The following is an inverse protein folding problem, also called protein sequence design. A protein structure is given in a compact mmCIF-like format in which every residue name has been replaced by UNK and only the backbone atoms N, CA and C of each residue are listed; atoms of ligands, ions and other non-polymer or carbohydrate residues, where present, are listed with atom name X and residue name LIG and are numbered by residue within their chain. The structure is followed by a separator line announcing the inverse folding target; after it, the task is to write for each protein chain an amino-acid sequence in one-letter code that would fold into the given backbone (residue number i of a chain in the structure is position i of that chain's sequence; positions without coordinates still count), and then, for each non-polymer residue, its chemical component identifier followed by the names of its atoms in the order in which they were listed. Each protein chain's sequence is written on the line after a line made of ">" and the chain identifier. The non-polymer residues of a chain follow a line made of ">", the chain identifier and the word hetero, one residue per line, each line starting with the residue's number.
data_IF_773028085659
#
_entry.id   IF_773028085659
#
_cell.length_a   1.000
_cell.length_b   1.000
_cell.length_c   1.000
_cell.angle_alpha   90.00
_cell.angle_beta   90.00
_cell.angle_gamma   90.00
#
_symmetry.space_group_name_H-M   'P 1'
#
loop_
_entity.id
_entity.type
_entity.pdbx_description
1 polymer ?
#
# COMPACT_ATOMS: atom_id res chain seq x y z
N UNK A 1 -4.41 13.64 1.93
CA UNK A 1 -3.31 13.58 0.59
C UNK A 1 -4.26 14.00 -0.02
N UNK A 2 -3.82 14.75 -1.09
CA UNK A 2 -5.18 16.28 -1.58
C UNK A 2 -5.28 15.83 -3.28
N UNK A 3 -4.30 14.84 -3.68
CA UNK A 3 -3.73 14.86 -5.46
C UNK A 3 -3.45 13.17 -5.13
N UNK A 4 -2.92 12.25 -6.70
CA UNK A 4 -2.46 11.06 -6.55
C UNK A 4 -0.70 11.64 -6.46
N UNK A 5 -0.58 12.87 -7.60
CA UNK A 5 1.07 13.51 -7.73
C UNK A 5 1.46 13.80 -5.75
N UNK A 6 0.46 14.04 -4.68
CA UNK A 6 1.22 14.57 -3.23
C UNK A 6 1.54 12.97 -3.09
N UNK A 7 0.91 11.96 -2.93
CA UNK A 7 0.83 10.67 -2.45
C UNK A 7 2.48 10.07 -3.11
N UNK A 8 2.56 10.15 -4.89
CA UNK A 8 2.79 9.92 -5.69
C UNK A 8 5.15 10.62 -4.96
N UNK A 9 4.77 11.76 -4.93
CA UNK A 9 6.13 12.33 -4.26
C UNK A 9 6.34 12.12 -3.20
N UNK A 10 5.13 12.09 -1.64
CA UNK A 10 5.57 11.00 -0.74
C UNK A 10 5.94 9.87 -0.49
N UNK A 11 6.00 8.67 -1.60
CA UNK A 11 5.95 7.74 -1.24
C UNK A 11 7.66 7.58 -1.84
N UNK A 12 7.61 8.41 -3.09
CA UNK A 12 8.90 8.28 -3.72
C UNK A 12 9.78 8.50 -2.86
N UNK A 13 9.66 10.11 -1.87
CA UNK A 13 10.60 10.24 -0.93
C UNK A 13 10.76 9.63 -0.09
N UNK A 14 9.82 8.59 0.39
CA UNK A 14 10.25 7.34 1.70
C UNK A 14 10.21 6.06 1.38
N UNK A 15 9.89 6.18 0.00
CA UNK A 15 10.38 4.49 -0.44
C UNK A 15 11.26 4.16 -1.39
N UNK A 16 11.45 4.69 -2.42
CA UNK A 16 12.05 4.79 -3.65
C UNK A 16 13.49 4.27 -3.42
N UNK A 17 14.28 4.94 -2.57
CA UNK A 17 15.67 4.61 -2.25
C UNK A 17 16.16 3.30 -1.43
N UNK A 18 15.02 2.48 -0.69
CA UNK A 18 15.12 1.83 -0.20
C UNK A 18 15.86 0.52 -0.76
N UNK A 19 16.66 -0.25 -0.39
CA UNK A 19 17.22 -1.38 -1.03
C UNK A 19 16.52 -2.75 -0.98
N UNK A 20 15.75 -2.41 -0.42
CA UNK A 20 14.69 -3.36 0.06
C UNK A 20 13.56 -3.14 -0.61
N UNK A 21 12.95 -4.41 -1.11
CA UNK A 21 11.50 -4.32 -1.46
C UNK A 21 10.51 -4.06 -0.03
N UNK A 22 9.63 -3.05 -0.31
CA UNK A 22 8.79 -3.09 0.97
C UNK A 22 7.26 -2.82 0.69
N UNK A 23 5.97 -3.75 0.70
CA UNK A 23 5.01 -3.51 0.67
C UNK A 23 4.56 -2.46 2.33
N UNK A 24 3.78 -1.97 1.93
CA UNK A 24 3.49 -0.48 2.60
C UNK A 24 2.43 0.37 2.61
N UNK A 25 1.14 0.30 3.40
CA UNK A 25 0.12 0.51 3.60
C UNK A 25 -0.12 2.24 3.95
N UNK A 26 -0.70 3.05 3.29
CA UNK A 26 -1.30 4.37 3.94
C UNK A 26 -2.81 4.19 4.55
N UNK A 27 -2.36 4.53 5.81
CA UNK A 27 -4.15 4.37 6.39
C UNK A 27 -4.80 5.65 6.46
N UNK A 28 -5.94 5.71 6.12
CA UNK A 28 -6.70 6.98 5.84
C UNK A 28 -8.09 7.11 6.64
N UNK A 29 -8.49 8.37 7.06
CA UNK A 29 -9.66 8.26 7.67
C UNK A 29 -11.09 9.08 6.31
N UNK A 30 -11.87 9.05 6.59
CA UNK A 30 -13.17 9.51 5.55
C UNK A 30 -13.08 10.59 4.34
N UNK A 31 -12.18 11.42 5.14
CA UNK A 31 -11.87 12.47 4.49
C UNK A 31 -10.79 12.38 3.55
N UNK A 32 -9.96 11.26 3.43
CA UNK A 32 -8.60 11.01 2.92
C UNK A 32 -7.49 11.71 3.89
N UNK A 33 -7.42 12.16 4.96
CA UNK A 33 -6.29 12.86 5.74
C UNK A 33 -5.30 11.42 5.90
N UNK A 34 -4.16 11.26 6.45
CA UNK A 34 -3.05 9.92 6.23
C UNK A 34 -2.86 10.17 7.79
N UNK A 35 -3.58 8.86 8.28
CA UNK A 35 -3.64 8.70 9.59
C UNK A 35 -2.15 8.02 9.76
N UNK A 36 -1.92 7.12 9.54
CA UNK A 36 -0.59 6.95 9.48
C UNK A 36 -0.01 5.85 8.09
N UNK A 37 1.36 6.18 7.90
CA UNK A 37 2.31 5.36 6.55
C UNK A 37 2.68 3.72 7.73
N UNK A 38 2.55 2.78 7.10
CA UNK A 38 3.43 1.87 8.16
C UNK A 38 4.21 0.79 6.99
N UNK A 39 4.95 0.17 6.62
CA UNK A 39 6.13 -0.80 6.06
C UNK A 39 5.87 -1.52 6.79
N UNK A 40 4.87 -2.84 5.73
CA UNK A 40 4.07 -3.81 6.73
C UNK A 40 4.87 -5.29 6.43
N UNK A 41 5.83 -5.60 5.35
CA UNK A 41 6.41 -6.76 4.70
C UNK A 41 7.54 -6.00 3.75
N UNK A 42 8.97 -7.13 4.37
CA UNK A 42 9.90 -6.89 3.58
C UNK A 42 10.34 -7.56 2.47
N UNK A 43 11.06 -7.55 1.79
CA UNK A 43 11.69 -8.77 1.23
C UNK A 43 10.80 -8.73 -0.15
N UNK A 44 11.25 -9.65 -1.13
CA UNK A 44 10.55 -9.79 -2.78
C UNK A 44 8.76 -10.02 -2.49
N UNK A 45 8.26 -9.23 -3.35
CA UNK A 45 7.28 -9.12 -3.14
C UNK A 45 6.21 -10.34 -4.18
N UNK A 46 6.76 -11.47 -3.46
CA UNK A 46 5.74 -12.33 -4.05
C UNK A 46 4.32 -12.87 -2.89
N UNK A 47 3.41 -13.45 -3.66
CA UNK A 47 1.95 -13.10 -3.01
C UNK A 47 2.32 -13.79 -1.62
N UNK A 48 2.94 -14.78 -1.69
CA UNK A 48 2.79 -15.53 0.00
C UNK A 48 3.34 -14.47 1.09
N UNK A 49 4.00 -13.77 1.14
CA UNK A 49 4.77 -12.88 1.75
C UNK A 49 3.49 -11.80 2.53
N UNK A 50 2.91 -11.63 1.46
CA UNK A 50 1.32 -10.12 1.88
C UNK A 50 -0.03 -11.41 2.98
N UNK A 51 0.14 -10.88 4.13
CA UNK A 51 -1.12 -11.28 5.11
C UNK A 51 -2.30 -10.02 5.16
N UNK A 52 -3.06 -10.50 4.22
CA UNK A 52 -4.31 -9.85 4.10
C UNK A 52 -5.26 -9.13 5.78
N UNK A 53 -4.90 -10.35 6.60
CA UNK A 53 -5.43 -10.29 7.93
C UNK A 53 -4.50 -9.34 8.47
N UNK A 54 -3.28 -9.11 8.42
CA UNK A 54 -2.47 -8.11 9.08
C UNK A 54 -2.85 -6.47 8.74
N UNK A 55 -3.07 -6.45 7.54
CA UNK A 55 -3.44 -5.13 6.95
C UNK A 55 -4.46 -4.66 7.36
N UNK A 56 -5.64 -5.59 7.27
CA UNK A 56 -7.58 -5.62 8.08
C UNK A 56 -7.09 -5.01 9.28
N UNK A 57 -6.43 -6.15 10.33
CA UNK A 57 -6.38 -5.88 11.74
C UNK A 57 -5.63 -4.54 11.80
N UNK A 58 -5.10 -3.81 11.48
CA UNK A 58 -4.33 -2.66 11.01
C UNK A 58 -5.11 -1.26 10.93
N UNK A 59 -5.68 -1.25 9.79
CA UNK A 59 -7.01 -0.66 9.68
C UNK A 59 -7.76 -0.38 10.69
N UNK A 60 -8.59 -1.55 11.19
CA UNK A 60 -9.59 -1.91 12.01
C UNK A 60 -8.78 -1.16 13.12
N UNK A 61 -7.57 -0.93 14.07
CA UNK A 61 -6.69 -0.31 14.99
C UNK A 61 -6.84 0.93 14.65
N UNK A 62 -6.61 1.43 13.75
CA UNK A 62 -6.75 2.75 13.37
C UNK A 62 -7.82 3.56 13.08
N UNK A 63 -9.07 2.88 12.97
CA UNK A 63 -10.48 3.17 12.03
C UNK A 63 -10.11 4.13 10.91
N UNK A 64 -9.43 3.06 10.11
CA UNK A 64 -8.74 4.16 8.91
C UNK A 64 -9.97 3.03 8.10
N UNK A 65 -11.12 4.02 7.29
CA UNK A 65 -11.98 4.19 6.13
C UNK A 65 -11.51 4.09 5.02
N UNK A 66 -10.24 4.22 4.70
CA UNK A 66 -9.76 3.83 3.33
C UNK A 66 -8.10 4.02 3.62
N UNK A 67 -7.55 3.04 2.68
CA UNK A 67 -6.20 2.77 2.34
C UNK A 67 -5.37 3.18 0.64
N UNK A 68 -4.15 3.45 1.02
CA UNK A 68 -3.56 3.32 -0.20
C UNK A 68 -2.49 2.35 0.18
N UNK A 69 -2.20 1.51 -1.23
CA UNK A 69 -1.14 0.44 -0.84
C UNK A 69 -0.02 0.61 -1.81
N UNK A 70 1.19 0.39 -1.03
CA UNK A 70 2.22 0.64 -1.84
C UNK A 70 3.41 -0.07 -2.09
N UNK A 71 4.57 -0.10 -2.70
CA UNK A 71 5.45 -0.70 -3.04
C UNK A 71 6.45 -0.21 -3.79
N UNK A 72 8.02 -0.46 -3.19
CA UNK A 72 8.99 -0.07 -4.43
C UNK A 72 9.67 -1.21 -5.07
N UNK A 73 10.31 -0.54 -6.29
CA UNK A 73 10.71 -1.62 -6.95
C UNK A 73 12.17 -1.32 -7.00
N UNK A 74 13.45 -1.90 -5.95
CA UNK A 74 14.72 -1.62 -5.87
C UNK A 74 15.13 -1.57 -7.72
N UNK A 75 14.36 -2.66 -8.68
CA UNK A 75 15.41 -2.98 -10.15
C UNK A 75 15.00 -1.45 -10.73
N UNK A 76 13.94 -0.57 -10.42
CA UNK A 76 14.44 0.42 -11.41
C UNK A 76 12.77 0.70 -12.01
N UNK A 77 12.43 -0.76 -12.05
CA UNK A 77 10.79 -0.92 -13.06
C UNK A 77 9.52 -0.78 -12.71
N UNK A 78 8.66 0.39 -12.65
CA UNK A 78 8.02 0.76 -12.24
C UNK A 78 6.49 -0.52 -12.26
N UNK A 79 6.67 -0.97 -13.68
CA UNK A 79 5.44 -1.90 -14.02
C UNK A 79 4.91 -2.56 -13.27
N UNK A 80 3.50 -3.08 -12.78
CA UNK A 80 2.82 -3.65 -11.85
C UNK A 80 2.99 -5.34 -12.63
N UNK A 81 3.43 -6.36 -12.08
CA UNK A 81 3.68 -7.69 -11.95
C UNK A 81 2.03 -7.77 -12.06
N UNK A 82 2.12 -9.36 -12.16
CA UNK A 82 0.35 -10.09 -12.61
C UNK A 82 0.39 -10.48 -11.13
N UNK A 83 1.72 -10.78 -10.67
CA UNK A 83 1.45 -10.78 -8.80
C UNK A 83 0.80 -9.56 -8.18
N UNK A 84 1.18 -8.71 -7.97
CA UNK A 84 0.59 -7.10 -7.75
C UNK A 84 -0.62 -7.00 -8.07
N UNK A 85 -1.05 -7.45 -9.08
CA UNK A 85 -2.37 -7.06 -9.60
C UNK A 85 -3.49 -7.78 -9.05
N UNK A 86 -3.03 -8.76 -8.52
CA UNK A 86 -3.79 -10.22 -8.25
C UNK A 86 -3.77 -9.80 -6.36
N UNK A 87 -2.65 -9.68 -5.84
CA UNK A 87 -2.91 -9.27 -4.41
C UNK A 87 -3.57 -7.90 -4.05
N UNK A 88 -3.61 -6.93 -5.02
CA UNK A 88 -4.61 -5.45 -4.96
C UNK A 88 -6.13 -6.07 -5.15
N UNK A 89 -5.87 -6.87 -5.84
CA UNK A 89 -7.60 -7.41 -6.02
C UNK A 89 -8.18 -8.25 -4.66
N UNK A 90 -7.30 -8.61 -4.31
CA UNK A 90 -7.82 -9.87 -2.98
C UNK A 90 -7.95 -8.99 -1.39
N UNK A 91 -6.92 -8.09 -1.72
CA UNK A 91 -6.53 -6.71 -0.36
C UNK A 91 -8.36 -5.92 -0.56
N UNK A 92 -8.41 -5.66 -1.97
CA UNK A 92 -9.65 -4.78 -2.36
C UNK A 92 -11.13 -5.64 -2.03
N UNK A 93 -11.44 -6.80 -2.27
CA UNK A 93 -12.47 -7.33 -2.09
C UNK A 93 -12.58 -7.79 -0.33
N UNK A 94 -11.11 -7.94 0.15
CA UNK A 94 -11.19 -8.77 1.84
C UNK A 94 -11.43 -7.51 2.79
N UNK A 95 -11.39 -5.98 2.52
CA UNK A 95 -11.39 -4.99 2.82
C UNK A 95 -12.68 -4.22 2.67
N UNK A 96 -13.12 -4.59 1.59
CA UNK A 96 -14.77 -4.09 1.68
C UNK A 96 -15.58 -4.70 1.92
N UNK A 97 -15.84 -5.99 2.78
CA UNK A 97 -16.30 -6.68 4.01
C UNK A 97 -16.78 -5.36 4.96
N UNK A 98 -15.12 -4.55 5.18
CA UNK A 98 -15.20 -4.16 6.93
C UNK A 98 -15.76 -2.52 6.08
N UNK A 99 -16.08 -2.40 5.28
CA UNK A 99 -16.66 -0.95 4.54
C UNK A 99 -14.54 0.15 4.58
N UNK A 100 -13.89 -0.39 4.51
CA UNK A 100 -12.74 -0.19 4.25
C UNK A 100 -12.11 0.05 2.54
N UNK A 101 -12.69 1.09 2.19
CA UNK A 101 -11.67 1.02 0.48
C UNK A 101 -10.42 1.46 0.72
N UNK A 102 -9.94 0.79 -0.58
CA UNK A 102 -8.80 0.51 -1.07
C UNK A 102 -8.54 1.78 -2.29
N UNK A 103 -8.37 2.45 -2.38
CA UNK A 103 -8.23 4.08 -3.34
C UNK A 103 -7.32 3.55 -4.02
N UNK A 104 -6.11 3.20 -3.89
CA UNK A 104 -4.96 3.21 -5.19
C UNK A 104 -4.10 2.09 -5.08
N UNK A 105 -2.89 1.50 -5.93
CA UNK A 105 -1.93 0.59 -5.49
C UNK A 105 -0.79 1.56 -6.34
N UNK A 106 0.36 1.89 -5.36
CA UNK A 106 1.24 2.88 -6.17
C UNK A 106 2.57 1.63 -6.10
N UNK A 107 3.37 2.02 -7.39
CA UNK A 107 4.51 1.50 -7.49
C UNK A 107 5.48 2.39 -7.90
N UNK A 108 6.41 2.63 -6.74
CA UNK A 108 7.66 3.92 -6.77
C UNK A 108 8.92 2.84 -6.95
N UNK A 109 9.76 3.52 -7.79
CA UNK A 109 11.25 3.27 -8.06
C UNK A 109 12.02 4.70 -7.81
N UNK A 110 13.63 3.92 -7.75
CA UNK A 110 14.45 5.25 -7.76
C UNK A 110 14.32 6.20 -8.98
#
# INVERSE_FOLDING_TARGET
>A
MSSPEEVQNYLTLNLAAEPDEWFSVMFLTNQHHLIRFERLFRGTINASQVHIRVIARKALELNAAALILAHNHPSGIAEPSTSDQRITASIKGALEIFDIKVLDHFIVSP
#
